data_IF_982699157002
#
_entry.id   IF_982699157002
#
_cell.length_a   1.000
_cell.length_b   1.000
_cell.length_c   1.000
_cell.angle_alpha   90.00
_cell.angle_beta   90.00
_cell.angle_gamma   90.00
#
_symmetry.space_group_name_H-M   'P 1'
#
loop_
_entity.id
_entity.type
_entity.pdbx_description
1 polymer ?
#
# COMPACT_ATOMS: atom_id res chain seq x y z
N UNK A 1 -5.65 6.28 88.95
CA UNK A 1 -6.91 5.11 87.49
C UNK A 1 -5.83 6.11 86.30
N UNK A 2 -5.44 5.38 85.61
CA UNK A 2 -4.35 6.04 84.17
C UNK A 2 -5.02 5.34 83.17
N UNK A 3 -5.88 6.52 82.34
CA UNK A 3 -6.21 6.47 81.18
C UNK A 3 -4.76 5.84 80.00
N UNK A 4 -5.22 4.87 79.42
CA UNK A 4 -4.15 4.70 78.07
C UNK A 4 -4.83 5.08 76.95
N UNK A 5 -4.59 6.21 76.25
CA UNK A 5 -4.85 6.21 74.85
C UNK A 5 -4.13 5.58 73.93
N UNK A 6 -4.82 4.62 72.94
CA UNK A 6 -3.90 4.31 71.65
C UNK A 6 -4.78 4.78 70.82
N UNK A 7 -3.80 5.64 69.64
CA UNK A 7 -3.49 5.96 68.90
C UNK A 7 -3.48 5.32 67.64
N UNK A 8 -4.39 5.08 66.81
CA UNK A 8 -4.61 4.22 65.69
C UNK A 8 -4.21 4.90 64.37
N UNK A 9 -3.19 4.36 64.19
CA UNK A 9 -2.43 4.91 62.72
C UNK A 9 -3.03 4.10 61.50
N UNK A 10 -4.00 5.41 61.03
CA UNK A 10 -4.41 4.53 59.67
C UNK A 10 -3.40 4.39 58.28
N UNK A 11 -2.79 3.96 57.86
CA UNK A 11 -1.81 3.80 56.90
C UNK A 11 -2.99 4.01 55.46
N UNK A 12 -3.15 4.76 54.85
CA UNK A 12 -4.02 4.72 53.76
C UNK A 12 -2.59 4.20 52.58
N UNK A 13 -2.93 3.42 51.87
CA UNK A 13 -2.08 2.84 51.07
C UNK A 13 -2.67 3.68 49.52
N UNK A 14 -2.20 4.43 48.80
CA UNK A 14 -2.85 5.14 47.73
C UNK A 14 -2.51 3.74 46.70
N UNK A 15 -3.02 3.91 46.42
CA UNK A 15 -3.01 2.80 45.08
C UNK A 15 -3.18 3.42 43.86
N UNK A 16 -1.60 3.82 43.42
CA UNK A 16 -0.90 4.48 42.03
C UNK A 16 -1.11 3.60 41.09
N UNK A 17 -1.97 3.75 39.93
CA UNK A 17 -1.88 2.50 39.10
C UNK A 17 -0.90 2.94 38.48
N UNK A 18 -0.28 1.82 38.47
CA UNK A 18 0.66 1.59 37.52
C UNK A 18 0.40 1.89 36.31
N UNK A 19 0.31 2.95 35.75
CA UNK A 19 0.60 3.63 34.06
C UNK A 19 1.52 2.57 33.59
N UNK A 20 1.44 1.58 32.83
CA UNK A 20 2.10 0.44 31.85
C UNK A 20 3.19 1.69 31.33
N UNK A 21 4.55 1.65 31.95
CA UNK A 21 5.39 2.12 30.82
C UNK A 21 5.40 1.21 29.65
N UNK A 22 4.96 2.12 28.23
CA UNK A 22 5.15 1.82 27.12
C UNK A 22 6.57 1.74 26.93
N UNK A 23 7.35 1.08 26.66
CA UNK A 23 8.38 1.06 26.14
C UNK A 23 8.94 2.04 24.91
N UNK A 24 9.68 3.33 25.20
CA UNK A 24 9.86 4.45 24.56
C UNK A 24 9.90 4.57 22.81
N UNK A 25 9.54 3.38 22.45
CA UNK A 25 9.60 3.26 20.96
C UNK A 25 8.30 3.98 20.23
N UNK A 26 9.06 5.25 19.50
CA UNK A 26 7.80 5.89 18.18
C UNK A 26 6.83 4.83 17.56
N UNK A 27 5.61 5.10 17.52
CA UNK A 27 4.83 4.33 16.57
C UNK A 27 5.76 4.06 15.15
N UNK A 28 5.31 2.60 14.29
CA UNK A 28 5.84 2.63 13.27
C UNK A 28 4.68 2.70 12.19
N UNK A 29 5.19 4.12 10.52
CA UNK A 29 4.44 4.14 10.02
C UNK A 29 5.12 3.80 8.66
N UNK A 30 4.58 3.02 7.62
CA UNK A 30 4.86 2.29 6.68
C UNK A 30 3.75 3.39 5.49
N UNK A 31 5.18 4.17 4.61
CA UNK A 31 4.07 4.49 3.72
C UNK A 31 4.46 3.40 2.74
N UNK A 32 3.30 2.54 1.71
CA UNK A 32 3.46 2.29 0.40
C UNK A 32 2.96 2.82 -1.03
N UNK A 33 3.78 3.32 -1.55
CA UNK A 33 3.06 4.16 -2.59
C UNK A 33 3.09 3.12 -4.34
N UNK A 34 1.89 3.05 -4.49
CA UNK A 34 0.67 1.99 -5.36
C UNK A 34 1.28 2.61 -6.60
N UNK A 35 0.71 1.93 -7.87
CA UNK A 35 1.14 2.37 -9.40
C UNK A 35 2.08 2.58 -9.95
N UNK A 36 3.19 2.43 -8.64
CA UNK A 36 4.81 2.37 -9.65
C UNK A 36 4.98 2.31 -11.18
N UNK A 37 5.18 2.48 -12.42
CA UNK A 37 5.51 1.75 -13.33
C UNK A 37 4.36 1.95 -14.23
N UNK A 38 2.89 2.46 -13.81
CA UNK A 38 1.92 3.32 -14.44
C UNK A 38 2.43 3.89 -15.67
N UNK A 39 3.16 5.29 -15.47
CA UNK A 39 2.86 6.14 -16.66
C UNK A 39 4.45 7.06 -15.72
N UNK A 40 5.20 7.72 -16.80
CA UNK A 40 6.31 8.90 -16.53
C UNK A 40 5.68 9.49 -15.45
N UNK A 41 4.92 10.21 -15.47
CA UNK A 41 4.79 11.79 -14.27
C UNK A 41 4.38 10.28 -13.35
N UNK A 42 4.12 9.43 -12.92
CA UNK A 42 3.69 8.63 -11.23
C UNK A 42 5.44 8.26 -11.11
N UNK A 43 5.95 7.50 -12.15
CA UNK A 43 7.53 7.15 -11.95
C UNK A 43 8.59 8.54 -11.41
N UNK A 44 8.21 9.45 -11.88
CA UNK A 44 9.01 10.95 -11.74
C UNK A 44 8.33 11.56 -9.98
N UNK A 45 7.66 11.71 -9.72
CA UNK A 45 6.45 11.30 -8.07
C UNK A 45 7.33 10.64 -7.26
N UNK A 46 7.71 8.66 -7.46
CA UNK A 46 8.49 8.20 -6.94
C UNK A 46 9.62 8.69 -6.77
N UNK A 47 10.16 9.03 -8.56
CA UNK A 47 11.79 9.61 -8.16
C UNK A 47 12.04 10.51 -7.51
N UNK A 48 11.41 11.59 -7.10
CA UNK A 48 11.13 12.91 -6.27
C UNK A 48 11.23 12.55 -4.16
N UNK A 49 10.32 11.40 -4.23
CA UNK A 49 10.03 10.64 -2.99
C UNK A 49 11.84 10.09 -2.84
N UNK A 50 11.94 9.33 -3.59
CA UNK A 50 13.37 8.40 -3.37
C UNK A 50 14.55 9.34 -3.29
N UNK A 51 14.44 10.57 -3.48
CA UNK A 51 15.36 11.54 -3.50
C UNK A 51 15.41 12.23 -1.53
N UNK A 52 14.41 12.22 -1.16
CA UNK A 52 14.77 12.38 0.09
C UNK A 52 14.82 11.37 0.61
N UNK A 53 15.64 10.17 0.61
CA UNK A 53 16.20 9.15 1.45
C UNK A 53 15.15 9.02 2.69
N UNK A 54 13.72 9.52 2.53
CA UNK A 54 13.17 8.36 3.88
C UNK A 54 12.46 7.21 2.98
N UNK A 55 12.37 6.42 4.31
CA UNK A 55 12.07 5.22 3.71
C UNK A 55 10.52 4.89 3.36
N UNK A 56 10.49 3.88 2.33
CA UNK A 56 8.99 4.25 2.06
C UNK A 56 9.13 2.59 1.01
N UNK A 57 7.77 1.92 0.82
CA UNK A 57 7.74 0.73 -0.13
C UNK A 57 7.14 1.35 -1.84
N UNK A 58 7.83 0.91 -2.85
CA UNK A 58 6.64 0.87 -4.24
C UNK A 58 6.51 -0.01 -3.84
N UNK A 59 4.71 -0.32 -4.47
CA UNK A 59 4.66 -1.48 -5.42
C UNK A 59 4.50 -0.72 -6.80
N UNK A 60 5.44 -1.75 -7.45
CA UNK A 60 5.79 -1.45 -9.28
C UNK A 60 4.64 -2.75 -9.79
N UNK A 61 3.99 -1.74 -10.80
CA UNK A 61 2.90 -2.24 -11.79
C UNK A 61 3.67 -3.18 -13.00
N UNK A 62 4.26 -4.54 -12.80
CA UNK A 62 4.71 -4.81 -14.18
C UNK A 62 4.16 -5.11 -15.18
N UNK A 63 3.04 -4.91 -15.35
CA UNK A 63 1.87 -5.42 -16.24
C UNK A 63 1.95 -4.28 -17.10
N UNK A 64 2.42 -2.65 -16.79
CA UNK A 64 2.04 -1.27 -17.30
C UNK A 64 3.05 -1.01 -18.29
N UNK A 65 2.80 -0.09 -19.13
CA UNK A 65 3.77 0.24 -20.17
C UNK A 65 5.48 0.62 -19.94
N UNK A 66 5.13 1.28 -18.27
CA UNK A 66 6.67 2.30 -17.87
C UNK A 66 7.08 1.62 -16.84
N UNK A 67 7.10 0.32 -16.29
CA UNK A 67 7.72 0.01 -15.07
C UNK A 67 8.84 -0.55 -15.53
N UNK A 68 9.52 -0.75 -16.80
CA UNK A 68 10.95 -0.68 -17.04
C UNK A 68 12.06 0.85 -16.62
N UNK A 69 10.88 1.70 -17.22
CA UNK A 69 11.86 3.37 -16.58
C UNK A 69 11.48 3.40 -15.02
N UNK A 70 10.76 2.51 -14.25
CA UNK A 70 10.34 2.76 -12.86
C UNK A 70 11.33 1.84 -12.37
N UNK A 71 12.05 0.88 -12.88
CA UNK A 71 13.37 -0.31 -12.79
C UNK A 71 14.45 0.20 -12.68
N UNK A 72 14.82 1.55 -13.70
CA UNK A 72 15.85 1.88 -13.65
C UNK A 72 15.81 2.71 -12.30
N UNK A 73 15.14 3.87 -12.13
CA UNK A 73 14.89 5.01 -11.23
C UNK A 73 15.17 4.06 -10.25
N UNK A 74 13.95 2.76 -9.42
CA UNK A 74 14.64 2.23 -8.35
C UNK A 74 15.80 1.58 -8.08
N UNK A 75 16.65 1.47 -8.99
CA UNK A 75 17.86 0.61 -8.82
C UNK A 75 19.47 1.69 -8.08
N UNK A 76 18.42 3.25 -8.47
CA UNK A 76 19.69 4.20 -7.65
C UNK A 76 19.20 3.70 -6.58
N UNK A 77 17.70 3.55 -6.07
CA UNK A 77 17.72 4.06 -4.58
C UNK A 77 17.51 2.47 -3.89
N UNK A 78 18.61 1.91 -3.23
CA UNK A 78 18.05 0.55 -2.70
C UNK A 78 17.50 0.84 -1.31
N UNK A 79 17.30 1.58 -0.88
CA UNK A 79 16.75 1.96 0.50
C UNK A 79 15.35 1.78 0.10
N UNK A 80 14.86 1.86 -0.91
CA UNK A 80 13.38 1.48 -1.34
C UNK A 80 12.94 0.27 -1.09
N UNK A 81 12.07 -0.28 -0.65
CA UNK A 81 11.13 -1.56 -0.51
C UNK A 81 10.52 -1.70 -1.41
N UNK A 82 10.68 -2.90 -2.88
CA UNK A 82 10.38 -2.81 -4.03
C UNK A 82 9.02 -3.96 -4.02
N UNK A 83 7.81 -4.10 -4.15
CA UNK A 83 7.06 -5.00 -4.13
C UNK A 83 6.26 -4.65 -5.84
N UNK A 84 5.71 -6.10 -6.04
CA UNK A 84 5.17 -6.25 -6.99
C UNK A 84 3.40 -6.09 -7.14
N UNK A 85 2.82 -5.17 -7.67
CA UNK A 85 1.61 -4.96 -7.43
C UNK A 85 0.58 -5.69 -8.51
N UNK A 86 0.34 -6.51 -7.95
CA UNK A 86 -0.66 -7.70 -8.75
C UNK A 86 -1.77 -7.12 -9.23
N UNK A 87 -1.60 -7.05 -11.25
CA UNK A 87 -2.68 -6.19 -11.73
C UNK A 87 -3.36 -7.20 -12.32
N UNK A 88 -5.02 -7.21 -12.23
CA UNK A 88 -5.82 -7.85 -13.03
C UNK A 88 -6.84 -7.13 -13.74
N UNK A 89 -7.16 -5.80 -13.47
CA UNK A 89 -7.98 -4.88 -13.64
C UNK A 89 -7.08 -3.62 -14.53
N UNK A 90 -8.03 -2.83 -15.15
CA UNK A 90 -7.48 -1.49 -16.04
C UNK A 90 -8.62 -0.87 -15.89
N UNK A 91 -7.96 -0.16 -14.80
CA UNK A 91 -9.61 0.98 -14.63
C UNK A 91 -9.73 2.21 -15.90
N UNK A 92 -8.62 2.75 -16.06
CA UNK A 92 -8.95 4.43 -16.75
C UNK A 92 -9.75 3.94 -18.27
N UNK A 93 -10.24 5.13 -18.31
CA UNK A 93 -11.04 5.13 -19.71
C UNK A 93 -10.51 5.20 -20.80
N UNK A 94 -9.30 5.39 -21.22
CA UNK A 94 -9.07 5.32 -22.60
C UNK A 94 -6.94 5.24 -21.99
N UNK A 95 -6.65 4.50 -20.97
CA UNK A 95 -5.69 4.66 -21.12
C UNK A 95 -5.51 3.12 -20.00
N UNK A 96 -5.42 1.95 -20.89
CA UNK A 96 -5.65 0.68 -20.72
C UNK A 96 -4.40 -0.53 -20.99
N UNK A 97 -4.38 -1.73 -20.31
CA UNK A 97 -3.61 -2.26 -20.59
C UNK A 97 -3.51 -4.05 -20.13
N UNK A 98 -3.18 -5.13 -20.65
CA UNK A 98 -3.20 -6.20 -20.45
C UNK A 98 -2.24 -7.09 -20.02
N UNK A 99 -2.59 -8.60 -20.22
CA UNK A 99 -2.10 -9.46 -19.33
C UNK A 99 -0.33 -9.59 -19.65
N UNK A 100 0.64 -9.71 -19.03
CA UNK A 100 2.02 -9.78 -19.23
C UNK A 100 1.74 -11.21 -20.06
N UNK A 101 1.33 -12.23 -20.07
CA UNK A 101 1.57 -13.31 -20.80
C UNK A 101 0.59 -13.32 -22.33
N UNK A 102 -0.14 -12.22 -22.25
CA UNK A 102 -1.20 -11.92 -23.58
C UNK A 102 -2.26 -12.67 -23.19
N UNK A 103 -3.34 -11.79 -24.07
CA UNK A 103 -4.74 -12.50 -24.43
C UNK A 103 -5.26 -13.89 -24.54
N UNK A 104 -3.80 -14.27 -25.44
CA UNK A 104 -4.25 -15.73 -25.78
C UNK A 104 -3.97 -17.02 -24.74
N UNK A 105 -3.01 -16.69 -23.83
CA UNK A 105 -2.67 -17.50 -22.62
C UNK A 105 -3.75 -17.39 -21.86
N UNK A 106 -4.26 -16.09 -21.32
CA UNK A 106 -5.62 -15.99 -20.33
C UNK A 106 -6.56 -14.96 -21.04
N UNK A 107 -7.81 -15.60 -21.73
CA UNK A 107 -8.54 -15.20 -22.39
C UNK A 107 -9.61 -14.87 -21.33
N UNK A 108 -9.85 -15.45 -20.33
CA UNK A 108 -11.10 -15.37 -19.09
C UNK A 108 -10.82 -13.95 -18.42
N UNK A 109 -9.12 -13.23 -18.39
CA UNK A 109 -8.88 -12.05 -17.46
C UNK A 109 -8.94 -10.65 -18.49
N UNK A 110 -9.94 -11.01 -20.07
CA UNK A 110 -9.35 -9.46 -20.82
C UNK A 110 -10.84 -9.84 -21.41
N UNK A 111 -11.36 -8.19 -21.81
CA UNK A 111 -12.24 -7.51 -22.55
C UNK A 111 -12.27 -8.19 -23.90
N UNK A 112 -13.39 -7.80 -24.78
CA UNK A 112 -13.33 -8.56 -26.16
C UNK A 112 -12.14 -8.05 -27.08
N UNK A 113 -11.23 -6.66 -26.37
CA UNK A 113 -10.47 -6.09 -26.90
C UNK A 113 -9.16 -6.33 -26.59
N UNK A 114 -8.96 -7.18 -25.56
CA UNK A 114 -7.86 -7.62 -25.04
C UNK A 114 -7.01 -7.18 -23.81
N UNK A 115 -7.82 -5.75 -23.50
CA UNK A 115 -7.51 -5.12 -21.78
C UNK A 115 -7.69 -6.53 -20.65
N UNK A 116 -7.66 -5.71 -19.55
CA UNK A 116 -8.19 -6.49 -18.20
C UNK A 116 -9.52 -6.09 -17.85
N UNK A 117 -9.96 -6.24 -17.27
CA UNK A 117 -11.19 -5.71 -16.71
C UNK A 117 -11.24 -4.27 -16.26
N UNK A 118 -12.37 -3.32 -16.61
CA UNK A 118 -12.21 -1.91 -16.15
C UNK A 118 -12.79 -1.96 -14.11
N UNK A 119 -12.91 -3.16 -13.88
CA UNK A 119 -13.60 -3.27 -12.34
C UNK A 119 -13.41 -4.33 -11.56
N UNK A 120 -13.06 -4.60 -10.35
CA UNK A 120 -13.25 -5.77 -9.53
C UNK A 120 -14.37 -6.52 -9.64
N UNK A 121 -15.67 -5.67 -9.91
CA UNK A 121 -16.81 -6.43 -10.18
C UNK A 121 -17.21 -6.32 -11.61
N UNK A 122 -16.17 -6.12 -12.49
CA UNK A 122 -16.43 -6.74 -13.72
C UNK A 122 -15.50 -8.05 -13.81
N UNK A 123 -14.39 -8.00 -13.27
CA UNK A 123 -13.44 -9.05 -12.91
C UNK A 123 -14.19 -10.47 -12.63
N UNK A 124 -14.66 -9.72 -11.19
CA UNK A 124 -15.94 -10.76 -10.61
C UNK A 124 -16.74 -11.64 -11.51
N UNK A 125 -17.70 -10.33 -12.17
CA UNK A 125 -18.30 -11.32 -13.23
C UNK A 125 -17.99 -11.87 -14.36
N UNK A 126 -16.81 -11.76 -15.17
CA UNK A 126 -15.94 -12.25 -16.22
C UNK A 126 -16.19 -13.80 -16.49
N UNK A 127 -15.97 -14.02 -15.36
CA UNK A 127 -16.36 -15.65 -15.36
C UNK A 127 -14.43 -16.56 -15.35
N UNK A 128 -13.62 -15.15 -14.86
CA UNK A 128 -12.40 -15.95 -14.96
C UNK A 128 -12.10 -17.04 -13.95
N UNK A 129 -10.55 -18.28 -15.04
CA UNK A 129 -10.21 -19.08 -14.00
C UNK A 129 -9.08 -18.80 -13.45
N UNK A 130 -9.18 -19.42 -12.73
CA UNK A 130 -8.35 -19.80 -11.45
C UNK A 130 -6.94 -19.54 -11.99
N UNK A 131 -6.59 -20.94 -12.94
CA UNK A 131 -5.51 -21.42 -13.63
C UNK A 131 -4.69 -20.30 -14.20
N UNK A 132 -5.69 -19.55 -14.93
CA UNK A 132 -5.39 -18.60 -15.81
C UNK A 132 -5.00 -17.26 -14.98
N UNK A 133 -5.25 -16.80 -14.10
CA UNK A 133 -5.01 -15.82 -13.15
C UNK A 133 -3.54 -16.36 -12.43
N UNK A 134 -3.59 -17.44 -12.01
CA UNK A 134 -2.19 -18.23 -11.30
C UNK A 134 -0.84 -17.79 -12.88
N UNK A 135 -1.50 -18.22 -13.70
CA UNK A 135 -0.44 -17.95 -15.03
C UNK A 135 -0.18 -16.48 -15.36
N UNK A 136 -0.85 -15.68 -14.79
CA UNK A 136 -1.05 -13.92 -15.40
C UNK A 136 0.02 -13.71 -13.81
N UNK A 137 -0.25 -13.85 -12.41
CA UNK A 137 0.18 -13.52 -11.80
C UNK A 137 1.78 -13.65 -11.59
N UNK A 138 1.86 -15.37 -12.08
CA UNK A 138 3.64 -15.52 -12.11
C UNK A 138 4.20 -15.08 -12.56
N UNK A 139 3.55 -14.88 -14.03
CA UNK A 139 4.27 -13.70 -15.47
C UNK A 139 4.88 -12.72 -14.71
N UNK A 140 3.57 -11.70 -14.33
CA UNK A 140 4.29 -10.68 -13.38
C UNK A 140 5.48 -10.41 -12.35
N UNK A 141 5.58 -11.87 -11.12
CA UNK A 141 6.32 -12.11 -10.37
C UNK A 141 7.47 -12.27 -11.12
N UNK A 142 7.75 -12.60 -12.18
CA UNK A 142 8.84 -13.37 -12.82
C UNK A 142 9.04 -12.83 -13.48
N UNK A 143 8.25 -11.85 -13.88
CA UNK A 143 9.17 -10.68 -14.59
C UNK A 143 9.97 -9.43 -13.70
N UNK A 144 9.17 -8.92 -12.60
CA UNK A 144 9.99 -8.29 -11.87
C UNK A 144 11.11 -9.14 -10.62
N UNK A 145 11.05 -10.26 -10.60
CA UNK A 145 12.19 -11.34 -10.17
C UNK A 145 13.64 -10.84 -10.96
N UNK A 146 13.32 -11.26 -12.48
CA UNK A 146 14.01 -10.78 -14.16
C UNK A 146 14.49 -9.39 -13.87
N UNK A 147 14.03 -8.34 -13.34
CA UNK A 147 14.66 -6.77 -13.53
C UNK A 147 15.47 -6.47 -13.28
N UNK A 148 15.96 -7.45 -12.07
CA UNK A 148 17.19 -7.12 -11.38
C UNK A 148 17.44 -6.26 -10.03
N UNK A 149 15.71 -5.47 -9.64
CA UNK A 149 15.38 -5.37 -8.45
C UNK A 149 15.46 -6.36 -7.34
N UNK A 150 15.81 -5.89 -5.96
CA UNK A 150 15.34 -7.01 -5.15
C UNK A 150 13.83 -6.53 -4.53
N UNK A 151 12.62 -7.84 -4.70
CA UNK A 151 11.58 -7.50 -4.80
C UNK A 151 11.32 -8.16 -3.40
N UNK A 152 10.31 -7.72 -2.66
CA UNK A 152 10.53 -8.25 -0.95
C UNK A 152 8.84 -8.72 -0.74
N UNK A 153 7.60 -8.36 -1.63
CA UNK A 153 6.75 -8.29 -1.33
C UNK A 153 5.80 -8.52 -2.50
N UNK A 154 4.24 -8.94 -2.22
CA UNK A 154 3.41 -8.53 -3.17
C UNK A 154 2.45 -8.26 -2.33
N UNK A 155 1.39 -6.93 -3.33
CA UNK A 155 0.25 -6.79 -2.86
C UNK A 155 -0.89 -6.36 -4.19
N UNK A 156 -2.02 -6.31 -4.02
CA UNK A 156 -3.14 -6.49 -4.91
C UNK A 156 -3.61 -5.15 -5.43
N UNK A 157 -3.43 -4.97 -6.91
CA UNK A 157 -4.02 -4.01 -7.62
C UNK A 157 -5.65 -3.71 -6.94
N UNK A 158 -6.33 -2.70 -6.79
CA UNK A 158 -7.46 -2.58 -6.10
C UNK A 158 -8.24 -3.95 -5.72
N UNK A 159 -7.21 -4.56 -5.09
CA UNK A 159 -7.60 -5.86 -3.96
C UNK A 159 -8.10 -6.79 -4.77
N UNK A 160 -7.85 -6.99 -6.35
CA UNK A 160 -8.93 -8.34 -7.07
C UNK A 160 -7.90 -9.21 -6.12
N UNK A 161 -6.29 -9.75 -6.46
CA UNK A 161 -5.93 -10.64 -6.00
C UNK A 161 -6.01 -11.37 -4.70
N UNK A 162 -7.07 -10.70 -3.64
CA UNK A 162 -7.23 -10.99 -2.63
C UNK A 162 -9.18 -11.12 -2.07
N UNK A 163 -9.56 -10.95 -3.56
CA UNK A 163 -11.39 -10.33 -3.75
C UNK A 163 -11.84 -11.66 -2.54
N UNK A 164 -11.86 -13.08 -3.21
CA UNK A 164 -12.27 -14.24 -2.77
C UNK A 164 -11.71 -15.14 -1.95
N UNK A 165 -12.06 -16.23 -1.16
CA UNK A 165 -10.94 -17.27 -0.61
C UNK A 165 -9.88 -17.90 -1.60
N UNK A 166 -10.35 -17.94 -2.84
CA UNK A 166 -9.80 -18.98 -3.76
C UNK A 166 -8.69 -18.07 -4.37
N UNK A 167 -8.53 -17.19 -4.70
CA UNK A 167 -7.97 -15.92 -5.24
C UNK A 167 -6.98 -15.47 -3.73
N UNK A 168 -6.99 -15.39 -2.83
CA UNK A 168 -6.25 -15.32 -1.24
C UNK A 168 -5.59 -16.38 -1.61
N UNK A 169 -5.72 -17.90 -1.64
CA UNK A 169 -5.26 -18.50 -1.35
C UNK A 169 -4.47 -18.82 -2.26
N UNK A 170 -4.34 -18.38 -3.72
CA UNK A 170 -3.85 -18.55 -4.70
C UNK A 170 -2.58 -17.65 -4.59
N UNK A 171 -2.91 -16.07 -4.49
CA UNK A 171 -2.11 -15.06 -3.67
C UNK A 171 -0.65 -15.59 -2.46
N UNK A 172 -1.39 -16.52 -1.39
CA UNK A 172 -0.53 -16.69 -0.81
C UNK A 172 0.41 -17.86 -1.22
N UNK A 173 -0.42 -18.73 -1.99
CA UNK A 173 0.62 -19.90 -2.68
C UNK A 173 1.80 -19.31 -3.58
N UNK A 174 1.37 -18.11 -4.74
CA UNK A 174 2.64 -17.19 -4.89
C UNK A 174 3.29 -16.81 -4.35
N UNK A 175 3.07 -16.25 -3.09
CA UNK A 175 4.27 -15.61 -2.12
C UNK A 175 4.97 -16.67 -1.42
N UNK A 176 4.59 -17.64 -1.27
CA UNK A 176 5.27 -19.21 -0.62
C UNK A 176 6.34 -19.46 -1.59
N UNK A 177 6.00 -19.94 -3.15
CA UNK A 177 6.57 -20.13 -4.15
C UNK A 177 7.79 -19.23 -4.44
N UNK A 178 7.18 -18.16 -4.69
CA UNK A 178 8.71 -17.36 -4.77
C UNK A 178 9.20 -16.18 -3.75
N UNK A 179 9.02 -16.88 -2.47
CA UNK A 179 9.41 -16.17 -1.17
C UNK A 179 9.59 -14.54 -1.14
N UNK A 180 8.31 -14.29 -1.23
CA UNK A 180 8.09 -12.99 -1.10
C UNK A 180 6.98 -12.71 0.49
N UNK A 181 7.06 -11.84 0.27
CA UNK A 181 5.85 -11.28 1.98
C UNK A 181 4.66 -11.12 1.09
N UNK A 182 3.60 -11.02 1.96
CA UNK A 182 2.25 -10.43 1.19
C UNK A 182 1.98 -9.00 2.02
N UNK A 183 1.24 -8.20 1.44
CA UNK A 183 0.91 -6.89 2.07
C UNK A 183 -0.79 -7.23 1.82
N UNK A 184 -1.11 -7.04 3.11
CA UNK A 184 -2.48 -7.13 3.22
C UNK A 184 -3.07 -5.72 4.02
N UNK A 185 -4.61 -5.30 3.75
CA UNK A 185 -5.05 -4.54 4.30
C UNK A 185 -5.29 -4.16 5.50
N UNK A 186 -5.31 -5.66 6.08
CA UNK A 186 -5.88 -5.52 7.78
C UNK A 186 -4.58 -6.46 8.43
N UNK A 187 -4.61 -7.59 8.47
CA UNK A 187 -3.77 -8.60 9.36
C UNK A 187 -3.51 -10.08 8.58
N UNK A 188 -2.01 -10.00 8.41
CA UNK A 188 -1.69 -10.95 8.37
C UNK A 188 -1.27 -11.81 9.40
N UNK A 189 -1.29 -13.43 9.46
CA UNK A 189 -0.69 -14.67 10.42
C UNK A 189 0.22 -13.58 11.01
N UNK A 190 1.26 -13.20 10.77
CA UNK A 190 2.72 -13.30 11.31
C UNK A 190 2.30 -11.56 12.18
N UNK A 191 2.27 -10.60 11.66
CA UNK A 191 1.83 -9.40 12.25
C UNK A 191 0.68 -8.62 11.70
N UNK A 192 -0.33 -7.52 12.39
CA UNK A 192 -0.83 -6.49 12.57
C UNK A 192 -0.49 -5.34 11.95
N UNK A 193 -1.36 -4.60 10.89
CA UNK A 193 -0.76 -3.82 10.34
C UNK A 193 -2.33 -2.68 10.45
N UNK A 194 -1.97 -1.62 11.10
CA UNK A 194 -3.42 -0.25 10.75
C UNK A 194 -3.14 -0.03 9.38
N UNK A 195 -4.36 0.37 8.68
CA UNK A 195 -3.89 1.38 7.19
C UNK A 195 -5.16 2.61 7.46
N UNK A 196 -4.74 3.06 5.96
CA UNK A 196 -5.01 4.61 6.10
C UNK A 196 -5.36 4.68 4.44
N UNK A 197 -6.45 4.24 3.74
CA UNK A 197 -6.49 4.77 2.01
C UNK A 197 -6.24 6.44 2.35
N UNK A 198 -5.40 6.82 0.95
CA UNK A 198 -5.46 8.29 0.88
C UNK A 198 -6.39 8.60 -0.30
N UNK A 199 -6.76 7.66 -1.49
CA UNK A 199 -7.25 7.71 -2.19
C UNK A 199 -8.91 8.27 -2.41
N UNK A 200 -9.61 7.67 -1.10
CA UNK A 200 -11.06 8.34 -0.52
C UNK A 200 -11.02 9.70 -0.22
N UNK A 201 -10.09 10.43 0.03
CA UNK A 201 -10.13 11.41 0.88
C UNK A 201 -10.31 12.46 -0.34
N UNK A 202 -10.72 14.16 0.16
CA UNK A 202 -11.34 14.97 -0.82
C UNK A 202 -9.84 15.48 -0.87
N UNK A 203 -9.65 15.95 -1.92
CA UNK A 203 -8.33 17.00 -2.15
C UNK A 203 -7.80 18.44 -1.40
N UNK A 204 -9.08 19.30 -0.87
CA UNK A 204 -8.95 20.24 -0.04
C UNK A 204 -8.76 20.00 1.37
N UNK A 205 -9.21 18.68 1.86
CA UNK A 205 -8.98 18.15 2.93
C UNK A 205 -7.84 16.85 3.48
N UNK A 206 -6.83 16.25 1.78
CA UNK A 206 -6.31 15.09 2.11
C UNK A 206 -5.01 15.51 3.11
N UNK A 207 -4.54 16.77 2.79
CA UNK A 207 -3.02 16.70 3.94
C UNK A 207 -3.63 17.01 5.21
N UNK A 208 -4.89 17.89 5.62
CA UNK A 208 -4.86 17.79 6.98
C UNK A 208 -5.29 16.04 7.81
N UNK A 209 -6.15 15.64 6.75
CA UNK A 209 -6.30 14.24 7.30
C UNK A 209 -5.36 13.19 7.62
N UNK A 210 -4.58 13.72 7.18
CA UNK A 210 -3.09 12.89 6.82
C UNK A 210 -2.28 13.17 7.93
N UNK A 211 -2.20 14.72 7.86
CA UNK A 211 -1.33 15.04 9.51
C UNK A 211 -1.91 14.86 10.13
N UNK A 212 -3.44 14.59 10.62
CA UNK A 212 -4.04 14.62 11.37
C UNK A 212 -3.93 12.86 12.09
N UNK A 213 -4.09 12.22 11.41
CA UNK A 213 -3.79 10.47 11.48
C UNK A 213 -2.45 10.37 12.08
N UNK A 214 -1.43 10.84 11.12
CA UNK A 214 -0.25 10.58 11.84
C UNK A 214 0.53 11.04 12.92
N UNK A 215 -0.24 12.17 13.10
CA UNK A 215 0.05 12.78 14.84
C UNK A 215 -0.67 12.08 15.85
N UNK A 216 -2.08 12.09 15.43
CA UNK A 216 -2.82 11.61 16.43
C UNK A 216 -3.52 9.98 16.78
N UNK A 217 -3.70 9.13 15.56
CA UNK A 217 -4.12 8.68 15.24
C UNK A 217 -3.29 7.06 15.17
N UNK A 218 -2.19 6.68 15.06
CA UNK A 218 -0.71 6.14 14.76
C UNK A 218 -0.93 4.71 15.88
N UNK A 219 -1.53 3.78 15.94
CA UNK A 219 -1.02 2.28 16.94
C UNK A 219 0.24 2.47 17.20
N UNK A 220 0.61 2.67 18.62
CA UNK A 220 1.93 2.16 19.55
C UNK A 220 2.33 0.63 19.71
N UNK A 221 1.05 -0.41 19.29
CA UNK A 221 1.65 -1.94 19.31
C UNK A 221 1.74 -2.53 18.37
N UNK A 222 1.19 -2.06 17.07
CA UNK A 222 1.01 -2.60 15.94
C UNK A 222 1.99 -1.82 14.61
N UNK A 223 2.48 -2.14 13.36
CA UNK A 223 3.04 -1.19 12.64
C UNK A 223 1.29 -0.57 12.18
N UNK A 224 1.35 0.87 11.32
CA UNK A 224 0.43 1.32 11.45
C UNK A 224 0.53 1.58 8.99
N UNK A 225 -0.06 1.14 8.24
CA UNK A 225 0.20 1.51 6.63
C UNK A 225 -0.44 2.83 6.02
N UNK A 226 -0.14 3.48 5.32
CA UNK A 226 -0.73 4.57 4.71
C UNK A 226 -0.61 3.97 2.88
N UNK A 227 -1.22 4.20 2.38
CA UNK A 227 -1.67 3.61 1.02
C UNK A 227 -1.60 4.94 0.16
N UNK A 228 -0.52 5.52 -1.10
CA UNK A 228 -0.86 6.34 -1.08
C UNK A 228 -0.32 6.49 -2.78
N UNK A 229 -0.80 7.28 -3.52
CA UNK A 229 -0.60 7.43 -4.91
C UNK A 229 0.14 8.77 -5.51
N UNK A 230 1.28 8.49 -5.83
CA UNK A 230 1.56 9.97 -6.56
C UNK A 230 1.85 9.80 -7.63
N UNK A 231 2.03 10.88 -8.28
CA UNK A 231 2.22 11.76 -9.54
C UNK A 231 2.55 12.95 -9.65
N UNK A 232 3.22 13.55 -10.55
CA UNK A 232 3.87 14.95 -11.09
C UNK A 232 2.07 15.15 -11.76
N UNK A 233 1.23 16.33 -11.81
CA UNK A 233 0.60 16.77 -12.78
C UNK A 233 1.24 17.18 -14.46
N UNK A 234 0.39 16.51 -14.73
CA UNK A 234 0.88 16.45 -16.40
C UNK A 234 -0.34 16.25 -17.80
N UNK A 235 -0.23 17.25 -18.75
CA UNK A 235 -1.62 16.93 -19.75
C UNK A 235 -1.74 15.40 -19.68
N UNK A 236 -0.92 14.37 -19.99
CA UNK A 236 -1.39 13.09 -19.76
C UNK A 236 -2.31 12.68 -18.55
N UNK A 237 -1.55 13.00 -17.32
CA UNK A 237 -2.48 13.07 -15.72
C UNK A 237 -3.56 13.55 -15.86
N UNK A 238 -4.05 14.73 -16.25
CA UNK A 238 -4.81 15.28 -16.43
C UNK A 238 -6.43 14.75 -17.26
N UNK A 239 -5.71 13.96 -18.61
CA UNK A 239 -6.81 12.80 -19.34
C UNK A 239 -6.80 11.31 -19.06
N UNK A 240 -6.55 11.64 -17.19
CA UNK A 240 -6.71 9.68 -17.20
C UNK A 240 -7.94 10.19 -16.19
N UNK A 241 -9.34 9.43 -16.93
CA UNK A 241 -11.13 9.05 -16.12
C UNK A 241 -10.85 8.19 -15.65
N UNK A 242 -11.11 8.08 -14.19
CA UNK A 242 -11.31 7.15 -13.47
C UNK A 242 -12.80 6.30 -13.70
N UNK A 243 -12.86 4.86 -14.16
CA UNK A 243 -14.24 4.42 -14.43
C UNK A 243 -15.05 3.97 -13.31
N UNK A 244 -14.22 4.23 -12.19
CA UNK A 244 -15.27 3.61 -10.69
C UNK A 244 -15.20 4.02 -9.91
N UNK A 245 -13.88 5.84 -9.71
CA UNK A 245 -14.26 6.56 -8.74
C UNK A 245 -14.87 7.95 -9.38
N UNK A 246 -16.44 8.14 -8.45
CA UNK A 246 -16.79 9.55 -8.70
C UNK A 246 -15.99 10.52 -8.33
N UNK A 247 -15.27 10.66 -7.08
CA UNK A 247 -14.34 11.41 -6.50
C UNK A 247 -13.15 11.85 -7.39
N UNK A 248 -12.87 10.93 -7.92
CA UNK A 248 -11.36 11.35 -9.38
C UNK A 248 -12.47 11.90 -10.72
N UNK A 249 -13.35 12.17 -10.75
CA UNK A 249 -14.17 13.25 -11.43
C UNK A 249 -14.62 14.26 -10.87
N UNK A 250 -14.81 15.56 -11.38
CA UNK A 250 -15.80 16.89 -11.30
C UNK A 250 -17.43 16.32 -11.67
N UNK A 251 -18.55 16.56 -11.18
CA UNK A 251 -19.90 16.89 -11.85
C UNK A 251 -19.84 16.48 -12.94
N UNK A 252 -19.04 17.38 -13.98
CA UNK A 252 -19.37 17.57 -15.38
C UNK A 252 -18.10 16.63 -16.21
N UNK A 253 -17.85 15.18 -15.18
CA UNK A 253 -16.80 14.52 -15.86
C UNK A 253 -15.48 15.11 -16.41
N UNK A 254 -14.91 15.50 -15.64
CA UNK A 254 -13.51 16.55 -15.70
C UNK A 254 -12.52 15.15 -14.80
N UNK A 255 -11.43 14.51 -15.16
CA UNK A 255 -10.57 13.91 -13.77
C UNK A 255 -9.99 14.79 -13.37
N UNK A 256 -9.94 14.39 -11.90
CA UNK A 256 -9.09 14.85 -10.89
C UNK A 256 -7.84 13.98 -10.47
N UNK A 257 -7.85 12.78 -11.24
CA UNK A 257 -6.59 11.77 -10.97
C UNK A 257 -5.45 12.90 -10.79
N UNK A 258 -5.04 13.85 -11.70
CA UNK A 258 -3.76 14.18 -11.70
C UNK A 258 -3.55 14.97 -10.36
N UNK A 259 -4.90 15.89 -9.91
CA UNK A 259 -4.52 16.93 -9.08
C UNK A 259 -4.76 16.20 -7.46
N UNK A 260 -5.25 14.95 -7.05
CA UNK A 260 -5.46 13.79 -6.10
C UNK A 260 -3.89 13.49 -5.71
N UNK A 261 -3.27 12.89 -7.01
CA UNK A 261 -2.02 12.28 -7.10
C UNK A 261 -0.71 13.56 -6.56
N UNK A 262 -0.77 14.87 -6.91
CA UNK A 262 0.16 15.50 -6.91
C UNK A 262 -0.10 16.05 -5.15
N UNK A 263 -0.90 16.07 -5.16
CA UNK A 263 -1.26 16.36 -3.73
C UNK A 263 -1.41 15.26 -2.38
N UNK A 264 -1.11 14.20 -2.88
CA UNK A 264 -0.50 13.25 -1.81
C UNK A 264 0.81 13.39 -2.41
N UNK A 265 1.56 13.60 -3.39
CA UNK A 265 3.17 13.70 -3.52
C UNK A 265 3.44 15.44 -2.36
N UNK A 266 2.78 16.30 -2.65
CA UNK A 266 2.92 17.29 -1.92
C UNK A 266 2.76 17.43 -0.38
N UNK A 267 1.60 16.45 -0.33
CA UNK A 267 1.58 16.50 1.19
C UNK A 267 2.74 15.39 2.30
N UNK A 268 3.06 14.48 0.88
CA UNK A 268 4.64 13.42 2.20
C UNK A 268 6.17 14.51 1.55
N UNK A 269 5.66 15.33 0.76
CA UNK A 269 7.03 16.58 0.64
C UNK A 269 7.23 17.93 1.60
N UNK A 270 6.09 17.80 2.18
CA UNK A 270 5.73 18.67 3.19
C UNK A 270 7.04 19.29 4.29
N UNK A 271 7.13 20.13 4.40
CA UNK A 271 7.96 20.73 6.05
C UNK A 271 7.14 20.08 7.00
N UNK A 272 5.68 19.99 6.86
CA UNK A 272 5.15 19.26 8.31
C UNK A 272 5.20 18.19 8.49
N UNK A 273 4.76 17.60 7.54
CA UNK A 273 5.57 15.95 7.40
C UNK A 273 6.79 15.72 7.68
N UNK A 274 7.68 15.77 6.79
CA UNK A 274 9.09 16.17 7.24
C UNK A 274 9.52 16.12 8.99
N UNK A 275 8.91 17.05 9.52
CA UNK A 275 9.26 17.45 10.86
C UNK A 275 8.69 16.29 12.19
N UNK A 276 7.79 15.95 11.68
CA UNK A 276 6.74 14.79 12.43
C UNK A 276 7.79 13.54 12.35
N UNK A 277 8.51 12.95 11.12
CA UNK A 277 9.14 12.16 11.29
C UNK A 277 10.05 11.95 12.24
N UNK A 278 10.76 10.54 12.98
CA UNK A 278 11.59 11.02 14.12
C UNK A 278 11.31 11.24 15.07
N UNK A 279 9.88 12.22 15.42
CA UNK A 279 9.48 12.81 16.50
C UNK A 279 7.96 12.23 17.29
N UNK A 280 7.36 11.83 16.02
CA UNK A 280 6.00 11.46 16.15
C UNK A 280 6.27 10.10 15.96
N UNK A 281 6.33 9.49 15.40
CA UNK A 281 6.67 8.22 14.60
C UNK A 281 7.71 7.58 14.02
N UNK A 282 8.72 6.86 13.73
CA UNK A 282 9.23 6.05 12.48
C UNK A 282 9.05 5.51 11.52
N UNK A 283 9.52 6.54 10.09
CA UNK A 283 9.37 5.55 9.01
C UNK A 283 9.80 3.73 8.77
N UNK A 284 9.35 2.83 8.10
CA UNK A 284 9.52 2.02 7.96
C UNK A 284 9.15 1.45 6.47
N UNK A 285 9.60 0.40 6.26
CA UNK A 285 9.21 -0.20 4.52
C UNK A 285 9.19 -1.39 4.68
N UNK A 286 8.57 -2.24 4.17
CA UNK A 286 8.53 -3.99 4.12
C UNK A 286 9.60 -4.55 4.07
N UNK A 287 10.62 -4.14 3.51
CA UNK A 287 12.22 -5.01 4.25
C UNK A 287 12.57 -5.02 5.35
N UNK A 288 12.47 -3.68 5.97
CA UNK A 288 11.91 -3.82 7.21
C UNK A 288 10.95 -4.06 8.28
N UNK A 289 9.80 -4.05 7.57
CA UNK A 289 8.86 -5.14 8.59
C UNK A 289 9.01 -6.75 8.60
N UNK A 290 9.53 -6.98 7.55
CA UNK A 290 9.80 -8.67 7.23
C UNK A 290 10.93 -9.07 8.21
N UNK A 291 11.72 -7.82 8.21
CA UNK A 291 12.98 -8.49 8.90
C UNK A 291 13.34 -9.33 10.09
N UNK A 292 13.68 -10.48 9.81
CA UNK A 292 13.52 -11.63 10.76
C UNK A 292 12.23 -12.40 10.94
N UNK A 293 11.66 -11.73 10.25
CA UNK A 293 10.08 -12.89 10.02
C UNK A 293 10.05 -14.28 9.03
N UNK A 294 9.24 -15.34 9.24
CA UNK A 294 9.45 -16.50 8.74
C UNK A 294 7.99 -16.08 7.85
N UNK A 295 9.12 -15.61 6.15
CA UNK A 295 7.28 -15.65 5.20
C UNK A 295 7.12 -16.24 4.80
N UNK A 296 7.09 -17.94 5.16
CA UNK A 296 6.73 -19.15 4.16
C UNK A 296 5.26 -19.24 5.18
N UNK A 297 5.26 -19.16 6.44
CA UNK A 297 3.73 -19.18 6.88
C UNK A 297 2.98 -17.82 6.92
N UNK A 298 3.66 -16.62 6.16
CA UNK A 298 2.66 -15.65 6.10
C UNK A 298 1.31 -15.52 5.10
N UNK A 299 0.28 -15.16 5.77
CA UNK A 299 -1.20 -15.68 5.42
C UNK A 299 -2.08 -14.18 4.98
N UNK A 300 -2.50 -13.97 4.14
CA UNK A 300 -3.21 -12.82 3.52
C UNK A 300 -4.82 -12.70 4.86
N UNK A 301 -4.44 -11.85 5.13
CA UNK A 301 -5.99 -11.36 6.47
C UNK A 301 -7.11 -12.20 5.57
N UNK A 302 -8.06 -12.84 6.51
CA UNK A 302 -9.80 -12.52 5.96
C UNK A 302 -10.64 -11.47 5.93
N UNK A 303 -10.40 -10.44 5.13
CA UNK A 303 -11.33 -8.90 5.50
C UNK A 303 -12.10 -9.96 4.82
N UNK A 304 -13.76 -9.39 5.79
CA UNK A 304 -15.02 -9.46 5.19
C UNK A 304 -15.02 -7.95 5.15
#
# INVERSE_FOLDING_TARGET
>A
MKGFFTLLFLTIWAYIPASAQQNGQLPQLLLRLDDIGMNHSVNMAAEQMAKTGMPFSASVQFATPWYQEAVEILKKYPQVSVGVHLTLTSEWKNYRWGPVTGRSAVPSLVDSVGYFHQSTGAFAKSGYKLDEVETELSAQIERALRSGLKITYIDPHMGVALSTPEMRALTEKLARKYKLGISTLNEVTYYKETYMEMWGEPVATKKSAFLNYVTNKLSATRPNMVVIHVALMSPEMDALFDMNSSMMNTKEGKPLTSLHRQTELNMLLSPEFKALVGKKFRLINYQQLLAGKDISILKASNNK
#
